data_IF_633710024543
#
_entry.id   IF_633710024543
#
_cell.length_a   1.000
_cell.length_b   1.000
_cell.length_c   1.000
_cell.angle_alpha   90.00
_cell.angle_beta   90.00
_cell.angle_gamma   90.00
#
_symmetry.space_group_name_H-M   'P 1'
#
loop_
_entity.id
_entity.type
_entity.pdbx_description
1 polymer ?
#
# COMPACT_ATOMS: atom_id res chain seq x y z
N UNK A 1 -2.38 -59.33 9.55
CA UNK A 1 -2.74 -57.95 10.53
C UNK A 1 -3.60 -57.30 9.97
N UNK A 2 -4.44 -57.19 10.43
CA UNK A 2 -5.70 -56.16 9.77
C UNK A 2 -5.65 -54.56 10.42
N UNK A 3 -4.66 -53.89 9.57
CA UNK A 3 -4.78 -52.71 9.69
C UNK A 3 -5.94 -51.82 10.22
N UNK A 4 -6.16 -51.97 11.49
CA UNK A 4 -7.24 -51.05 11.71
C UNK A 4 -7.63 -49.41 11.63
N UNK A 5 -8.32 -49.56 10.59
CA UNK A 5 -8.85 -47.83 10.13
C UNK A 5 -8.87 -47.09 11.58
N UNK A 6 -7.83 -45.80 11.57
CA UNK A 6 -8.17 -45.34 12.94
C UNK A 6 -8.70 -44.05 12.79
N UNK A 7 -9.88 -44.43 13.26
CA UNK A 7 -11.39 -43.63 12.55
C UNK A 7 -11.27 -42.13 13.70
N UNK A 8 -10.04 -41.98 14.83
CA UNK A 8 -9.67 -41.21 15.14
C UNK A 8 -8.73 -39.90 14.84
N UNK A 9 -8.11 -40.48 13.96
CA UNK A 9 -6.95 -40.10 12.92
C UNK A 9 -7.86 -39.58 12.27
N UNK A 10 -8.38 -39.39 11.42
CA UNK A 10 -9.37 -39.57 10.07
C UNK A 10 -10.08 -38.00 10.70
N UNK A 11 -10.97 -38.41 11.86
CA UNK A 11 -11.81 -37.31 12.43
C UNK A 11 -10.73 -35.95 12.45
N UNK A 12 -9.94 -36.31 13.26
CA UNK A 12 -9.11 -34.99 13.15
C UNK A 12 -8.39 -34.26 11.98
N UNK A 13 -8.13 -35.29 11.22
CA UNK A 13 -7.54 -34.45 9.95
C UNK A 13 -9.35 -33.69 9.04
N UNK A 14 -10.27 -34.56 9.15
CA UNK A 14 -11.82 -33.80 8.67
C UNK A 14 -11.71 -32.67 8.98
N UNK A 15 -11.75 -32.13 10.69
CA UNK A 15 -11.49 -31.34 11.56
C UNK A 15 -10.73 -30.16 11.14
N UNK A 16 -9.55 -30.33 10.88
CA UNK A 16 -8.12 -29.22 10.19
C UNK A 16 -8.50 -28.53 8.94
N UNK A 17 -8.72 -29.74 8.10
CA UNK A 17 -9.27 -29.49 7.02
C UNK A 17 -10.22 -28.52 7.11
N UNK A 18 -11.29 -28.47 7.56
CA UNK A 18 -12.54 -27.56 7.62
C UNK A 18 -12.11 -26.36 8.20
N UNK A 19 -10.98 -26.47 9.25
CA UNK A 19 -11.03 -24.65 9.82
C UNK A 19 -9.47 -24.05 8.79
N UNK A 20 -8.80 -24.89 8.02
CA UNK A 20 -8.45 -24.45 7.04
C UNK A 20 -8.77 -24.00 5.78
N UNK A 21 -10.29 -24.74 5.59
CA UNK A 21 -11.18 -24.07 4.42
C UNK A 21 -11.77 -22.69 5.01
N UNK A 22 -12.14 -22.79 6.07
CA UNK A 22 -12.66 -21.50 6.62
C UNK A 22 -12.00 -20.25 6.78
N UNK A 23 -10.88 -20.49 6.91
CA UNK A 23 -9.39 -19.37 6.95
C UNK A 23 -8.97 -19.11 5.44
N UNK A 24 -9.31 -20.07 4.73
CA UNK A 24 -8.91 -19.74 3.29
C UNK A 24 -9.68 -19.24 2.43
N UNK A 25 -10.79 -19.09 2.85
CA UNK A 25 -12.54 -18.60 2.19
C UNK A 25 -12.50 -16.93 2.87
N UNK A 26 -12.19 -17.20 4.41
CA UNK A 26 -12.09 -15.90 4.82
C UNK A 26 -11.03 -14.93 3.86
N UNK A 27 -9.75 -15.15 4.35
CA UNK A 27 -8.89 -14.45 3.34
C UNK A 27 -9.29 -13.78 1.73
N UNK A 28 -9.91 -15.21 1.21
CA UNK A 28 -10.20 -14.93 0.05
C UNK A 28 -11.55 -13.65 -0.42
N UNK A 29 -12.54 -13.58 0.99
CA UNK A 29 -13.48 -12.79 0.61
C UNK A 29 -12.83 -11.29 1.28
N UNK A 30 -12.27 -11.56 2.25
CA UNK A 30 -11.41 -9.55 2.24
C UNK A 30 -10.65 -9.11 1.73
N UNK A 31 -10.10 -10.23 1.06
CA UNK A 31 -8.61 -9.71 -0.05
C UNK A 31 -9.89 -9.38 -1.36
N UNK A 32 -10.88 -9.64 -1.32
CA UNK A 32 -11.19 -9.32 -2.99
C UNK A 32 -12.41 -7.73 -2.74
N UNK A 33 -12.74 -7.79 -1.32
CA UNK A 33 -13.20 -6.29 -1.02
C UNK A 33 -12.08 -5.36 -0.90
N UNK A 34 -10.74 -5.52 -0.60
CA UNK A 34 -10.13 -4.76 -0.31
C UNK A 34 -9.19 -4.68 -1.82
N UNK A 35 -9.91 -5.23 -2.77
CA UNK A 35 -9.81 -5.07 -4.55
C UNK A 35 -9.98 -4.29 -4.72
N UNK A 36 -11.91 -3.77 -4.59
CA UNK A 36 -12.58 -3.10 -5.27
C UNK A 36 -12.21 -1.57 -4.10
N UNK A 37 -11.43 -0.93 -2.66
CA UNK A 37 -11.40 -0.55 -2.53
C UNK A 37 -10.07 -0.25 -3.37
N UNK A 38 -8.76 -0.70 -3.38
CA UNK A 38 -7.69 -0.28 -3.81
C UNK A 38 -7.61 0.01 -5.44
N UNK A 39 -8.61 -0.43 -5.93
CA UNK A 39 -9.00 -0.10 -7.78
C UNK A 39 -9.18 1.90 -7.62
N UNK A 40 -10.35 2.13 -6.15
CA UNK A 40 -10.85 3.17 -6.24
C UNK A 40 -10.47 4.14 -6.07
N UNK A 41 -9.14 3.67 -4.68
CA UNK A 41 -8.09 4.47 -4.40
C UNK A 41 -7.40 4.88 -6.00
N UNK A 42 -6.55 4.03 -6.71
CA UNK A 42 -6.10 4.61 -7.76
C UNK A 42 -6.83 5.13 -9.14
N UNK A 43 -8.34 5.33 -8.99
CA UNK A 43 -9.16 5.94 -9.96
C UNK A 43 -8.93 7.02 -9.79
N UNK A 44 -9.41 7.45 -8.08
CA UNK A 44 -9.28 9.04 -7.24
C UNK A 44 -8.11 9.63 -8.15
N UNK A 45 -6.85 8.94 -7.64
CA UNK A 45 -5.74 9.30 -7.54
C UNK A 45 -5.13 9.68 -8.60
N UNK A 46 -6.14 9.04 -10.01
CA UNK A 46 -6.09 9.24 -11.45
C UNK A 46 -6.55 10.54 -11.89
N UNK A 47 -7.67 10.50 -11.47
CA UNK A 47 -8.58 11.40 -11.55
C UNK A 47 -7.78 12.76 -11.11
N UNK A 48 -7.57 13.15 -9.92
CA UNK A 48 -6.49 14.09 -9.12
C UNK A 48 -5.86 14.41 -9.99
N UNK A 49 -5.21 13.62 -10.92
CA UNK A 49 -3.85 14.24 -12.05
C UNK A 49 -2.92 13.56 -11.51
N UNK A 50 -2.42 12.92 -10.27
CA UNK A 50 -1.52 12.48 -9.74
C UNK A 50 -0.64 11.02 -10.80
N UNK A 51 -0.21 11.35 -11.44
CA UNK A 51 -0.10 10.81 -12.61
C UNK A 51 1.65 10.82 -12.83
N UNK A 52 1.78 11.64 -12.85
CA UNK A 52 3.22 12.48 -13.31
C UNK A 52 4.21 11.58 -13.61
N UNK A 53 4.80 10.64 -12.82
CA UNK A 53 5.49 9.32 -12.76
C UNK A 53 4.81 8.12 -12.84
N UNK A 54 3.75 7.73 -12.66
CA UNK A 54 2.90 6.73 -12.45
C UNK A 54 3.52 5.53 -11.31
N UNK A 55 4.44 6.24 -10.72
CA UNK A 55 4.98 5.74 -9.44
C UNK A 55 4.08 5.94 -8.22
N UNK A 56 2.99 6.74 -8.09
CA UNK A 56 2.07 6.43 -6.70
C UNK A 56 0.56 5.66 -7.03
N UNK A 57 0.50 5.32 -8.33
CA UNK A 57 -0.88 4.75 -8.91
C UNK A 57 -0.16 3.05 -8.78
N UNK A 58 1.24 2.63 -9.25
CA UNK A 58 1.97 1.55 -9.22
C UNK A 58 2.00 0.96 -7.65
N UNK A 59 1.95 1.75 -6.63
CA UNK A 59 2.34 1.68 -5.32
C UNK A 59 1.37 1.79 -5.23
N UNK A 60 -0.18 2.12 -4.93
CA UNK A 60 -1.37 1.71 -4.18
C UNK A 60 -1.50 0.66 -3.87
N UNK A 61 -1.54 -0.32 -3.04
CA UNK A 61 -1.85 -1.86 -2.44
C UNK A 61 -2.29 -1.82 -1.51
N UNK A 62 -2.82 -3.12 -1.17
CA UNK A 62 -3.28 -3.92 -0.21
C UNK A 62 -1.61 -4.58 0.58
N UNK A 63 -1.68 -4.98 1.86
CA UNK A 63 -0.73 -5.10 2.64
C UNK A 63 -1.34 -6.01 3.41
N UNK A 64 -1.37 -7.55 3.50
CA UNK A 64 -1.88 -8.56 4.35
C UNK A 64 -0.80 -8.96 6.00
N UNK A 65 -1.51 -7.85 6.76
CA UNK A 65 -0.86 -8.67 8.12
C UNK A 65 -1.19 -9.11 8.96
N UNK A 66 -0.54 -9.78 10.22
CA UNK A 66 -1.39 -10.17 11.24
C UNK A 66 -0.99 -9.36 12.39
N UNK A 67 -2.22 -9.13 13.76
CA UNK A 67 -1.96 -8.18 14.31
C UNK A 67 -1.19 -8.92 15.69
N UNK A 68 -0.62 -8.48 16.56
CA UNK A 68 -0.49 -9.57 17.86
C UNK A 68 -1.33 -10.28 18.36
N UNK A 69 -2.65 -9.83 18.42
CA UNK A 69 -3.76 -10.58 18.61
C UNK A 69 -4.16 -11.64 17.72
N UNK A 70 -3.52 -11.84 16.80
CA UNK A 70 -3.71 -12.78 15.64
C UNK A 70 -4.33 -13.11 14.42
N UNK A 71 -4.98 -11.52 14.48
CA UNK A 71 -5.80 -11.12 13.20
C UNK A 71 -5.73 -10.95 12.02
N UNK A 72 -6.50 -11.49 11.13
CA UNK A 72 -5.20 -11.15 10.18
C UNK A 72 -6.30 -9.64 9.35
N UNK A 73 -5.62 -8.81 8.91
CA UNK A 73 -5.83 -7.61 8.53
C UNK A 73 -5.22 -6.98 7.18
N UNK A 74 -6.04 -6.36 6.29
CA UNK A 74 -5.54 -6.45 4.85
C UNK A 74 -5.88 -4.22 4.71
N UNK A 75 -3.90 -4.16 4.80
CA UNK A 75 -3.86 -2.49 5.05
C UNK A 75 -4.05 -2.02 3.72
N UNK A 76 -4.57 -1.00 3.50
CA UNK A 76 -4.43 -0.35 1.90
C UNK A 76 -3.38 0.63 2.59
N UNK A 77 -2.39 1.35 1.43
CA UNK A 77 -1.63 2.06 1.79
C UNK A 77 -0.92 2.02 0.35
N UNK A 78 0.58 2.81 0.94
CA UNK A 78 1.46 2.81 -0.77
C UNK A 78 2.82 2.44 -0.42
N UNK A 79 3.03 2.00 -0.85
CA UNK A 79 4.68 1.27 -0.78
C UNK A 79 5.50 2.19 -0.91
N UNK A 80 6.27 2.37 -0.56
CA UNK A 80 7.22 3.83 -0.29
C UNK A 80 8.43 2.75 -0.08
N UNK A 81 10.23 3.63 -0.19
CA UNK A 81 11.22 3.26 0.46
C UNK A 81 11.77 1.96 0.47
N UNK A 82 12.07 1.25 1.89
CA UNK A 82 12.20 -0.36 2.20
C UNK A 82 11.07 -0.78 2.08
N UNK A 83 9.78 -0.36 2.19
CA UNK A 83 8.41 -0.66 2.15
C UNK A 83 7.68 -1.15 0.47
N UNK A 84 8.77 -1.16 -0.27
CA UNK A 84 9.61 -1.39 -1.78
C UNK A 84 9.49 -3.12 -2.02
N UNK A 85 10.72 -3.29 -1.00
CA UNK A 85 11.12 -4.71 -0.98
C UNK A 85 12.02 -5.48 -1.74
N UNK A 86 12.57 -6.04 -2.06
CA UNK A 86 14.06 -6.61 -1.55
C UNK A 86 13.91 -6.73 -3.44
N UNK A 87 13.07 -6.69 -4.25
CA UNK A 87 12.94 -6.79 -5.72
C UNK A 87 12.96 -5.50 -6.03
N UNK A 88 12.91 -4.35 -5.47
CA UNK A 88 12.75 -3.18 -5.82
C UNK A 88 14.12 -2.35 -6.41
N UNK A 89 13.72 -1.87 -7.85
CA UNK A 89 15.10 -1.23 -7.98
C UNK A 89 15.39 -0.40 -7.87
N UNK A 90 16.83 -0.19 -7.88
CA UNK A 90 17.38 0.56 -7.33
C UNK A 90 18.35 1.66 -8.04
N UNK A 91 18.74 2.68 -8.27
CA UNK A 91 19.53 3.94 -8.97
C UNK A 91 20.22 4.26 -8.42
N UNK A 92 21.48 4.38 -8.87
CA UNK A 92 23.09 5.17 -8.42
C UNK A 92 22.71 6.87 -8.59
N UNK A 93 22.68 7.47 -7.84
CA UNK A 93 22.64 8.70 -8.25
C UNK A 93 23.87 9.87 -7.23
N UNK A 94 24.82 10.73 -8.38
CA UNK A 94 25.05 11.55 -7.59
C UNK A 94 24.73 12.28 -6.71
N UNK A 95 24.84 12.43 -5.48
CA UNK A 95 24.64 13.94 -4.72
C UNK A 95 25.22 14.64 -4.80
N UNK A 96 24.38 16.05 -4.39
CA UNK A 96 25.30 17.59 -4.50
C UNK A 96 26.52 17.45 -3.87
N UNK A 97 26.61 16.14 -2.93
CA UNK A 97 28.54 16.72 -2.06
C UNK A 97 28.90 15.51 -2.85
N UNK A 98 28.71 15.36 -4.14
CA UNK A 98 29.80 14.00 -4.73
C UNK A 98 29.55 12.62 -4.41
N UNK A 99 28.89 12.56 -3.14
CA UNK A 99 28.62 11.09 -2.62
C UNK A 99 27.72 9.96 -3.91
N UNK A 100 27.93 9.20 -3.83
CA UNK A 100 27.02 8.24 -4.80
C UNK A 100 26.22 7.70 -3.95
N UNK A 101 24.95 7.95 -4.25
CA UNK A 101 23.30 7.62 -2.82
C UNK A 101 22.58 6.79 -3.98
N UNK A 102 22.45 5.39 -3.08
CA UNK A 102 21.21 4.70 -3.44
C UNK A 102 19.91 5.17 -3.88
N UNK A 103 18.99 5.52 -4.90
CA UNK A 103 17.97 5.77 -4.90
C UNK A 103 17.13 4.37 -5.36
N UNK A 104 15.85 4.52 -4.60
CA UNK A 104 14.68 3.47 -5.24
C UNK A 104 13.90 4.08 -6.50
N UNK A 105 13.86 3.54 -7.55
CA UNK A 105 13.02 3.73 -9.00
C UNK A 105 11.70 3.75 -8.18
N UNK A 106 10.70 4.15 -8.49
CA UNK A 106 9.22 4.24 -8.45
C UNK A 106 8.64 4.34 -6.82
N UNK A 107 9.65 5.20 -6.48
CA UNK A 107 9.10 5.18 -5.12
C UNK A 107 8.40 6.82 -4.64
N UNK A 108 7.44 6.85 -4.51
CA UNK A 108 6.10 7.81 -4.06
C UNK A 108 6.38 8.50 -2.86
N UNK A 109 7.82 8.35 -2.23
CA UNK A 109 7.67 8.95 -0.68
C UNK A 109 7.11 10.16 -0.63
N UNK A 110 6.26 11.01 -1.26
CA UNK A 110 5.82 11.60 -1.17
C UNK A 110 3.95 12.12 -1.05
N UNK A 111 3.56 10.72 -1.07
CA UNK A 111 2.50 10.12 -0.64
C UNK A 111 1.60 10.52 0.35
N UNK A 112 2.18 10.70 1.47
CA UNK A 112 1.85 11.29 2.65
C UNK A 112 0.96 12.51 2.66
N UNK A 113 2.13 13.38 1.82
CA UNK A 113 1.95 14.79 1.95
C UNK A 113 0.58 14.98 0.96
N UNK A 114 0.35 14.20 -0.07
CA UNK A 114 -0.81 14.28 -1.05
C UNK A 114 -1.70 13.82 0.00
N UNK A 115 -1.81 12.69 0.71
CA UNK A 115 -3.05 12.19 1.47
C UNK A 115 -3.66 13.50 2.30
N UNK A 116 -2.25 13.93 3.13
CA UNK A 116 -2.66 14.81 4.33
C UNK A 116 -2.52 15.99 4.34
N UNK A 117 -2.15 16.78 3.57
CA UNK A 117 -1.19 18.01 3.12
C UNK A 117 -0.26 18.42 4.19
N UNK A 118 0.38 19.35 4.02
CA UNK A 118 1.41 20.05 4.46
C UNK A 118 1.21 21.62 4.84
N UNK A 119 0.91 21.80 6.25
CA UNK A 119 0.81 23.01 6.80
C UNK A 119 1.82 24.57 6.24
N UNK A 120 1.94 25.12 5.89
CA UNK A 120 2.84 26.04 5.83
C UNK A 120 4.07 26.51 6.87
N UNK A 121 4.97 26.39 5.96
CA UNK A 121 6.31 25.90 7.15
C UNK A 121 7.35 26.92 6.26
N UNK A 122 8.29 27.29 7.16
CA UNK A 122 9.79 27.29 6.97
C UNK A 122 10.86 26.66 6.40
N UNK A 123 11.59 26.56 5.09
CA UNK A 123 12.40 25.42 4.64
C UNK A 123 13.68 26.14 4.85
N UNK A 124 14.69 25.59 5.86
CA UNK A 124 15.98 26.07 6.48
C UNK A 124 16.91 24.97 5.75
N UNK A 125 18.72 25.64 5.50
CA UNK A 125 19.38 24.84 5.13
C UNK A 125 19.39 23.28 6.18
N UNK A 126 20.04 22.22 6.05
CA UNK A 126 20.40 21.31 7.10
C UNK A 126 21.11 22.08 7.74
N UNK A 127 22.14 21.30 9.20
CA UNK A 127 23.12 21.80 10.04
C UNK A 127 24.33 21.61 9.36
N UNK A 128 24.80 22.65 9.76
CA UNK A 128 26.67 22.65 8.29
C UNK A 128 26.21 23.20 7.01
N UNK A 129 25.08 23.03 6.54
CA UNK A 129 25.03 23.94 5.63
C UNK A 129 24.61 25.49 5.28
N UNK A 130 25.18 26.78 4.74
CA UNK A 130 24.82 27.91 4.80
C UNK A 130 23.24 28.27 3.84
N UNK A 131 23.42 27.78 3.20
CA UNK A 131 22.25 28.02 1.94
C UNK A 131 21.79 26.43 1.48
N UNK A 132 20.39 26.89 0.89
CA UNK A 132 19.64 25.80 0.09
C UNK A 132 19.72 26.45 -1.16
N UNK A 133 20.28 25.40 -1.80
CA UNK A 133 20.66 24.93 -3.80
C UNK A 133 19.30 24.18 -4.22
N UNK A 134 19.23 24.69 -5.23
CA UNK A 134 18.47 23.86 -6.44
C UNK A 134 18.84 24.05 -8.12
N UNK A 135 19.53 22.99 -8.12
CA UNK A 135 20.25 22.74 -9.52
C UNK A 135 19.69 22.71 -10.43
N UNK A 136 19.01 23.65 -11.33
CA UNK A 136 18.21 23.29 -12.34
C UNK A 136 18.59 23.57 -13.75
N UNK A 137 19.06 22.45 -14.71
CA UNK A 137 19.56 22.72 -16.25
C UNK A 137 18.58 22.92 -17.41
N UNK A 138 18.35 23.87 -17.84
CA UNK A 138 19.42 24.95 -18.66
C UNK A 138 19.79 26.01 -17.59
N UNK A 139 19.08 26.01 -16.22
CA UNK A 139 19.08 28.03 -15.37
C UNK A 139 20.37 27.82 -14.38
N UNK A 140 20.40 29.03 -14.44
CA UNK A 140 21.37 29.40 -12.86
C UNK A 140 21.07 28.28 -11.29
N UNK A 141 21.79 27.78 -11.03
CA UNK A 141 21.37 27.51 -9.33
C UNK A 141 20.16 28.60 -8.80
N UNK A 142 19.64 28.29 -8.07
CA UNK A 142 19.21 28.79 -7.72
C UNK A 142 19.02 28.88 -6.12
N UNK A 143 19.55 29.99 -4.91
CA UNK A 143 20.36 29.66 -3.48
C UNK A 143 19.07 30.85 -2.63
N UNK A 144 18.84 30.10 -1.50
CA UNK A 144 17.91 30.81 -0.48
C UNK A 144 18.88 30.21 0.53
N UNK A 145 19.05 31.47 1.77
CA UNK A 145 18.41 31.24 3.19
C UNK A 145 17.42 30.03 4.02
N UNK A 146 16.25 31.20 3.28
CA UNK A 146 15.66 30.83 4.09
C UNK A 146 14.23 30.53 2.76
N UNK A 147 12.97 29.67 2.79
CA UNK A 147 12.09 29.57 1.77
C UNK A 147 10.62 29.58 2.46
N UNK A 148 9.89 30.02 2.60
CA UNK A 148 8.73 30.24 3.33
C UNK A 148 7.71 29.63 2.34
N UNK A 149 7.16 28.52 2.62
CA UNK A 149 6.52 27.57 1.83
C UNK A 149 4.95 27.53 2.44
N UNK A 150 3.80 28.07 1.19
CA UNK A 150 2.97 28.19 2.23
C UNK A 150 2.03 26.74 2.58
N UNK A 151 2.62 25.52 1.95
CA UNK A 151 1.63 24.58 2.34
C UNK A 151 1.39 23.95 1.12
N UNK A 152 0.92 22.77 1.54
CA UNK A 152 0.19 21.69 -0.10
C UNK A 152 -1.28 21.45 0.23
N UNK A 153 -2.01 21.80 -0.31
CA UNK A 153 -3.52 21.20 0.07
C UNK A 153 -3.57 19.36 0.05
N UNK A 154 -4.17 18.96 0.90
CA UNK A 154 -4.42 17.64 0.82
C UNK A 154 -5.50 17.22 -0.27
N UNK A 155 -4.93 16.19 -1.32
CA UNK A 155 -5.45 15.50 -2.17
C UNK A 155 -5.61 13.79 -1.91
N UNK A 156 -6.76 13.71 -0.88
CA UNK A 156 -7.12 12.63 -0.44
C UNK A 156 -7.57 11.62 -1.57
N UNK A 157 -6.57 10.21 -1.53
CA UNK A 157 -7.14 9.63 -2.67
C UNK A 157 -7.12 8.33 -1.50
N UNK A 158 -7.32 7.35 -0.80
CA UNK A 158 -7.10 6.42 0.24
C UNK A 158 -8.23 6.68 1.63
N UNK A 159 -8.38 7.68 1.72
CA UNK A 159 -9.75 7.89 2.87
C UNK A 159 -10.84 8.29 1.77
N UNK A 160 -11.07 8.57 0.77
CA UNK A 160 -12.54 8.70 0.23
C UNK A 160 -12.75 7.40 -0.44
N UNK A 161 -11.37 6.69 -0.72
CA UNK A 161 -11.74 5.11 -1.25
C UNK A 161 -12.22 4.44 -0.56
N UNK A 162 -12.13 4.36 0.91
CA UNK A 162 -13.04 3.62 1.59
C UNK A 162 -14.37 3.87 1.75
N UNK A 163 -14.58 5.17 2.16
CA UNK A 163 -15.43 5.62 2.44
C UNK A 163 -16.72 4.98 1.01
N UNK A 164 -16.59 5.29 -0.44
CA UNK A 164 -17.24 5.53 -1.37
C UNK A 164 -17.27 4.01 -1.77
N UNK A 165 -16.69 2.85 -1.01
CA UNK A 165 -16.68 1.37 -1.81
C UNK A 165 -16.71 1.02 -0.52
N UNK A 166 -17.39 1.17 0.53
CA UNK A 166 -17.68 0.42 1.67
C UNK A 166 -18.43 -0.98 1.33
N UNK A 167 -19.83 -0.26 1.01
CA UNK A 167 -20.88 -0.60 0.86
C UNK A 167 -20.68 -1.91 -0.62
N UNK A 168 -19.93 -1.76 -1.37
CA UNK A 168 -19.69 -2.45 -2.39
C UNK A 168 -18.65 -3.51 -2.27
N UNK A 169 -17.29 -3.16 -1.74
CA UNK A 169 -16.80 -3.88 -0.85
C UNK A 169 -17.44 -4.88 -0.11
N UNK A 170 -18.43 -4.94 0.90
CA UNK A 170 -18.86 -5.28 1.57
C UNK A 170 -19.66 -6.54 0.95
N UNK A 171 -20.84 -6.03 -0.07
CA UNK A 171 -21.10 -7.08 -1.49
C UNK A 171 -20.49 -8.01 -1.97
N UNK A 172 -19.19 -7.59 -2.60
CA UNK A 172 -18.33 -8.34 -3.18
C UNK A 172 -17.85 -9.36 -1.98
N UNK A 173 -17.57 -9.62 -0.74
CA UNK A 173 -17.30 -10.21 0.23
C UNK A 173 -18.15 -11.46 0.43
N UNK A 174 -19.57 -10.86 0.34
CA UNK A 174 -21.11 -11.39 0.69
C UNK A 174 -21.09 -12.53 -0.89
N UNK A 175 -20.62 -11.96 -2.22
CA UNK A 175 -21.21 -13.02 -3.17
C UNK A 175 -19.75 -13.56 -2.78
N UNK A 176 -18.45 -13.48 -2.43
CA UNK A 176 -17.66 -14.52 -2.21
C UNK A 176 -17.56 -15.59 -1.49
N UNK A 177 -18.69 -15.36 -0.29
CA UNK A 177 -19.32 -16.30 0.68
C UNK A 177 -20.15 -17.25 0.18
N UNK A 178 -21.40 -16.96 -0.70
CA UNK A 178 -22.15 -17.63 -1.38
C UNK A 178 -21.62 -18.03 -2.20
N UNK A 179 -20.23 -17.98 -2.98
CA UNK A 179 -19.70 -18.72 -4.41
C UNK A 179 -19.17 -20.11 -3.30
N UNK A 180 -18.61 -19.78 -2.53
CA UNK A 180 -17.81 -20.87 -1.50
C UNK A 180 -18.89 -21.79 -0.81
N UNK A 181 -19.93 -21.44 -0.30
CA UNK A 181 -20.82 -22.28 0.48
C UNK A 181 -21.46 -23.21 -0.60
N UNK A 182 -21.78 -22.55 -2.20
CA UNK A 182 -22.47 -23.07 -2.99
C UNK A 182 -21.51 -24.01 -3.72
N UNK A 183 -20.07 -23.87 -3.80
CA UNK A 183 -18.70 -24.96 -4.04
C UNK A 183 -18.97 -26.03 -3.26
N UNK A 184 -19.21 -25.54 -1.76
CA UNK A 184 -19.18 -26.79 -0.68
C UNK A 184 -20.34 -27.70 -0.87
N UNK A 185 -21.76 -27.23 -1.14
CA UNK A 185 -22.72 -28.04 -0.63
C UNK A 185 -22.73 -28.80 -2.50
N UNK A 186 -22.20 -28.77 -3.45
CA UNK A 186 -21.77 -29.67 -4.80
C UNK A 186 -20.73 -30.37 -4.46
N UNK A 187 -20.20 -30.47 -3.59
CA UNK A 187 -19.25 -31.52 -3.15
C UNK A 187 -19.75 -32.88 -2.35
#
# INVERSE_FOLDING_TARGET
>A
MADRINTSALTAAFKELHEDLHRRTARRMVGAGAKVIREEAKRIAAGAGLRRTGALLNNIVMKRERTPEGIEQYNLGVRHGRALGKKAEKKLVVGVNGRVQTRYVNDPWYWVILEVGAKPHVIEPRKGSKLLAWTQIPQPTKFARKVKHPGTEATPFLAPALENKREEALAVMVQRLEAAIKKANKS
#
